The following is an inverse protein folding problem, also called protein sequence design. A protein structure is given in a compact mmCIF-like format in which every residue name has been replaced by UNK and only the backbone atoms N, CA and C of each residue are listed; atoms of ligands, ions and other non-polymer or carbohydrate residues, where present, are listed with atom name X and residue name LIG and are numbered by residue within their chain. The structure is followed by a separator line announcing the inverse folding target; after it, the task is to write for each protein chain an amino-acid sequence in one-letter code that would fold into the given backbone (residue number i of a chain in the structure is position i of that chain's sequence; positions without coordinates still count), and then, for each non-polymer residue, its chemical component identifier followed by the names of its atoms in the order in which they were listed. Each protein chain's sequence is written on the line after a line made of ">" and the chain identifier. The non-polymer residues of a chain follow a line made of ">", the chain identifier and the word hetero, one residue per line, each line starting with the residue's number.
data_IF_989770557887
#
_entry.id   IF_989770557887
#
_cell.length_a   1.000
_cell.length_b   1.000
_cell.length_c   1.000
_cell.angle_alpha   90.00
_cell.angle_beta   90.00
_cell.angle_gamma   90.00
#
_symmetry.space_group_name_H-M   'P 1'
#
loop_
_entity.id
_entity.type
_entity.pdbx_description
1 polymer ?
2 non-polymer ?
3 water ?
#
# COMPACT_ATOMS: atom_id res chain seq x y z
N UNK A 1 -3.67 -6.97 -21.02
CA UNK A 1 -2.73 -5.83 -20.91
C UNK A 1 -3.17 -4.88 -19.81
N UNK A 2 -2.51 -3.73 -19.70
CA UNK A 2 -2.75 -2.77 -18.61
C UNK A 2 -2.60 -1.37 -19.14
N UNK A 3 -3.39 -0.46 -18.62
CA UNK A 3 -3.19 0.96 -18.92
C UNK A 3 -1.80 1.38 -18.46
N UNK A 4 -1.16 2.16 -19.30
CA UNK A 4 0.16 2.73 -19.02
C UNK A 4 -0.01 4.24 -18.84
N UNK A 5 0.39 4.75 -17.67
CA UNK A 5 0.25 6.16 -17.37
C UNK A 5 1.63 6.73 -17.12
N UNK A 6 1.81 7.99 -17.54
CA UNK A 6 3.06 8.71 -17.25
C UNK A 6 2.80 9.74 -16.16
N UNK A 7 3.34 9.47 -14.99
CA UNK A 7 3.06 10.28 -13.80
C UNK A 7 4.34 10.62 -13.06
N UNK A 8 4.31 11.73 -12.30
CA UNK A 8 5.35 11.95 -11.31
C UNK A 8 5.34 10.83 -10.27
N UNK A 9 6.48 10.67 -9.60
CA UNK A 9 6.67 9.60 -8.60
C UNK A 9 7.13 10.20 -7.27
N UNK A 10 6.44 9.85 -6.19
CA UNK A 10 6.94 10.13 -4.84
C UNK A 10 7.60 8.87 -4.27
N UNK A 11 8.89 8.98 -3.91
CA UNK A 11 9.56 7.87 -3.29
C UNK A 11 9.26 7.85 -1.79
N UNK A 12 8.87 6.68 -1.27
CA UNK A 12 8.47 6.55 0.14
C UNK A 12 9.64 5.99 0.92
N UNK A 13 10.09 6.70 1.94
CA UNK A 13 11.29 6.22 2.62
C UNK A 13 11.17 4.88 3.30
N UNK A 14 10.10 4.65 4.03
CA UNK A 14 10.02 3.43 4.82
C UNK A 14 8.59 3.01 5.07
N UNK A 15 7.75 3.23 4.08
CA UNK A 15 6.38 2.82 4.16
C UNK A 15 6.00 2.26 2.81
N UNK A 16 4.99 1.42 2.82
CA UNK A 16 4.36 0.92 1.61
C UNK A 16 2.91 1.32 1.70
N UNK A 17 2.40 1.87 0.62
CA UNK A 17 1.02 2.26 0.54
C UNK A 17 0.31 1.21 -0.32
N UNK A 18 -0.88 0.82 0.12
CA UNK A 18 -1.70 -0.15 -0.58
C UNK A 18 -2.91 0.53 -1.21
N UNK A 19 -3.43 -0.04 -2.29
CA UNK A 19 -4.66 0.50 -2.85
C UNK A 19 -5.81 0.45 -1.85
N UNK A 20 -6.86 1.25 -2.09
CA UNK A 20 -8.05 1.33 -1.23
C UNK A 20 -7.75 2.00 0.12
N UNK A 21 -6.67 2.76 0.21
CA UNK A 21 -6.39 3.52 1.41
C UNK A 21 -6.20 4.97 1.05
N UNK A 22 -6.58 5.84 1.99
CA UNK A 22 -6.34 7.27 1.89
C UNK A 22 -5.52 7.62 3.12
N UNK A 23 -4.32 8.14 2.90
CA UNK A 23 -3.37 8.36 3.99
C UNK A 23 -2.55 9.65 3.80
N UNK A 24 -2.08 10.24 4.91
CA UNK A 24 -1.17 11.38 4.83
C UNK A 24 0.26 10.94 4.56
N UNK A 25 0.93 11.63 3.64
CA UNK A 25 2.33 11.44 3.40
C UNK A 25 2.99 12.80 3.63
N UNK A 26 3.88 12.87 4.61
CA UNK A 26 4.63 14.09 4.88
C UNK A 26 5.90 14.05 4.06
N UNK A 27 6.08 15.03 3.18
CA UNK A 27 7.31 15.05 2.38
C UNK A 27 8.09 16.33 2.59
N UNK A 28 9.37 16.17 2.90
CA UNK A 28 10.27 17.26 3.11
C UNK A 28 11.18 17.54 1.93
N UNK A 29 11.43 16.52 1.09
CA UNK A 29 12.36 16.71 -0.02
C UNK A 29 11.81 17.60 -1.14
N UNK A 30 12.67 18.43 -1.69
CA UNK A 30 12.29 19.30 -2.76
C UNK A 30 11.79 18.57 -4.00
N UNK A 31 12.44 17.47 -4.38
CA UNK A 31 12.01 16.76 -5.57
C UNK A 31 10.64 16.13 -5.34
N UNK A 32 10.35 15.72 -4.13
CA UNK A 32 9.03 15.16 -3.80
C UNK A 32 7.96 16.26 -3.89
N UNK A 33 8.25 17.43 -3.36
CA UNK A 33 7.32 18.55 -3.48
C UNK A 33 7.09 18.94 -4.93
N UNK A 34 8.15 18.91 -5.75
CA UNK A 34 8.04 19.16 -7.16
C UNK A 34 7.11 18.15 -7.82
N UNK A 35 7.29 16.87 -7.49
CA UNK A 35 6.43 15.82 -8.06
C UNK A 35 4.96 16.08 -7.71
N UNK A 36 4.69 16.51 -6.48
CA UNK A 36 3.32 16.82 -6.08
C UNK A 36 2.77 17.97 -6.91
N UNK A 37 3.55 19.03 -7.08
CA UNK A 37 3.10 20.17 -7.90
C UNK A 37 2.80 19.78 -9.34
N UNK A 38 3.64 18.92 -9.91
CA UNK A 38 3.45 18.45 -11.25
C UNK A 38 2.18 17.58 -11.35
N UNK A 39 1.91 16.78 -10.33
CA UNK A 39 0.71 15.94 -10.30
C UNK A 39 -0.53 16.82 -10.21
N UNK A 40 -0.48 17.87 -9.39
CA UNK A 40 -1.60 18.83 -9.34
C UNK A 40 -1.89 19.46 -10.70
N UNK A 41 -0.84 19.70 -11.48
CA UNK A 41 -0.98 20.25 -12.82
C UNK A 41 -1.62 19.34 -13.85
N UNK A 42 -1.79 18.06 -13.51
CA UNK A 42 -2.38 17.08 -14.41
C UNK A 42 -3.24 16.08 -13.63
N UNK A 43 -4.39 16.59 -13.23
CA UNK A 43 -5.46 15.76 -12.64
C UNK A 43 -5.14 15.05 -11.34
N UNK A 44 -4.13 15.56 -10.62
CA UNK A 44 -3.73 15.04 -9.31
C UNK A 44 -3.13 13.62 -9.30
N UNK A 45 -2.91 13.03 -10.47
CA UNK A 45 -2.52 11.62 -10.56
C UNK A 45 -1.01 11.50 -10.30
N UNK A 46 -0.64 10.53 -9.49
CA UNK A 46 0.74 10.35 -9.04
C UNK A 46 1.02 8.86 -8.78
N UNK A 47 2.26 8.45 -8.95
CA UNK A 47 2.72 7.15 -8.47
C UNK A 47 3.43 7.32 -7.13
N UNK A 48 3.25 6.36 -6.24
CA UNK A 48 4.03 6.28 -5.00
C UNK A 48 4.69 4.93 -4.92
N UNK A 49 5.98 4.94 -4.60
CA UNK A 49 6.81 3.76 -4.67
C UNK A 49 7.78 3.78 -3.50
N UNK A 50 7.86 2.67 -2.78
CA UNK A 50 8.82 2.56 -1.66
C UNK A 50 10.27 2.50 -2.13
N UNK A 51 11.14 3.12 -1.35
CA UNK A 51 12.59 2.95 -1.49
C UNK A 51 13.02 1.59 -0.98
N UNK A 52 14.03 1.03 -1.60
CA UNK A 52 14.67 -0.19 -1.09
C UNK A 52 15.45 0.12 0.21
N UNK A 53 15.96 1.34 0.34
CA UNK A 53 16.80 1.78 1.48
C UNK A 53 16.32 3.15 1.97
N UNK A 54 15.77 3.22 3.20
CA UNK A 54 15.23 4.48 3.74
C UNK A 54 16.26 5.59 3.86
N UNK A 55 17.53 5.21 3.86
CA UNK A 55 18.67 6.16 4.01
C UNK A 55 19.06 6.89 2.74
N UNK A 56 18.48 6.54 1.60
CA UNK A 56 18.85 7.19 0.35
C UNK A 56 18.05 8.47 0.23
N UNK A 57 18.75 9.59 0.16
CA UNK A 57 18.09 10.90 0.09
C UNK A 57 17.62 11.34 -1.30
N UNK A 58 18.34 10.95 -2.34
CA UNK A 58 18.03 11.34 -3.73
C UNK A 58 18.06 10.06 -4.57
N UNK A 59 17.02 9.22 -4.45
CA UNK A 59 17.07 7.92 -5.10
C UNK A 59 17.04 7.97 -6.62
N UNK A 60 17.88 7.17 -7.23
CA UNK A 60 17.76 6.83 -8.64
C UNK A 60 16.53 5.94 -8.79
N UNK A 61 16.00 5.83 -10.02
CA UNK A 61 14.94 4.85 -10.23
C UNK A 61 15.29 3.47 -9.67
N UNK A 62 16.56 3.08 -9.82
CA UNK A 62 17.00 1.76 -9.44
C UNK A 62 16.94 1.52 -7.94
N UNK A 63 16.97 2.61 -7.18
CA UNK A 63 16.88 2.57 -5.72
C UNK A 63 15.44 2.33 -5.23
N UNK A 64 14.48 2.28 -6.15
CA UNK A 64 13.08 2.10 -5.78
C UNK A 64 12.59 0.72 -6.17
N UNK A 65 11.74 0.14 -5.34
CA UNK A 65 11.04 -1.07 -5.74
C UNK A 65 10.27 -0.86 -7.03
N UNK A 66 10.06 -1.94 -7.77
CA UNK A 66 9.29 -1.87 -9.02
C UNK A 66 7.82 -1.58 -8.75
N UNK A 67 7.26 -2.25 -7.75
CA UNK A 67 5.82 -2.13 -7.48
C UNK A 67 5.48 -1.00 -6.53
N UNK A 68 4.43 -0.27 -6.90
CA UNK A 68 3.90 0.82 -6.09
C UNK A 68 2.42 0.94 -6.33
N UNK A 69 1.90 2.15 -6.14
CA UNK A 69 0.50 2.44 -6.42
C UNK A 69 0.33 3.68 -7.27
N UNK A 70 -0.75 3.69 -8.04
CA UNK A 70 -1.25 4.90 -8.66
C UNK A 70 -2.27 5.51 -7.70
N UNK A 71 -2.14 6.80 -7.47
CA UNK A 71 -2.98 7.51 -6.49
C UNK A 71 -3.44 8.86 -7.04
N UNK A 72 -4.34 9.47 -6.27
CA UNK A 72 -4.77 10.83 -6.47
C UNK A 72 -4.33 11.66 -5.27
N UNK A 73 -3.73 12.81 -5.53
CA UNK A 73 -3.42 13.76 -4.47
C UNK A 73 -4.68 14.57 -4.18
N UNK A 74 -5.36 14.22 -3.09
CA UNK A 74 -6.64 14.87 -2.76
C UNK A 74 -6.43 16.26 -2.18
N UNK A 75 -5.30 16.43 -1.49
CA UNK A 75 -4.95 17.69 -0.81
C UNK A 75 -3.44 17.73 -0.57
N UNK A 76 -2.85 18.92 -0.60
CA UNK A 76 -1.46 19.11 -0.16
C UNK A 76 -1.37 20.43 0.57
N UNK A 77 -0.96 20.39 1.83
CA UNK A 77 -0.77 21.62 2.59
C UNK A 77 0.51 21.60 3.42
N UNK A 78 1.13 22.77 3.52
CA UNK A 78 2.34 22.97 4.30
C UNK A 78 2.04 22.90 5.82
N UNK A 79 2.94 22.27 6.57
CA UNK A 79 2.88 22.26 8.03
C UNK A 79 3.74 23.43 8.54
N UNK A 80 3.85 23.63 9.87
CA UNK A 80 4.64 24.78 10.35
C UNK A 80 6.12 24.71 9.92
N UNK A 81 6.75 23.55 10.10
CA UNK A 81 8.01 23.25 9.43
C UNK A 81 7.75 23.15 7.93
N UNK A 82 8.77 23.38 7.11
CA UNK A 82 8.61 23.34 5.65
C UNK A 82 7.78 22.17 5.10
N UNK A 83 7.74 21.07 5.84
CA UNK A 83 6.98 19.85 5.51
C UNK A 83 5.67 20.06 4.72
N UNK A 84 5.52 19.29 3.66
CA UNK A 84 4.29 19.28 2.88
C UNK A 84 3.51 18.02 3.25
N UNK A 85 2.31 18.19 3.80
CA UNK A 85 1.44 17.06 4.09
C UNK A 85 0.53 16.78 2.90
N UNK A 86 0.69 15.60 2.32
CA UNK A 86 -0.04 15.22 1.14
C UNK A 86 -1.03 14.12 1.51
N UNK A 87 -2.32 14.36 1.28
CA UNK A 87 -3.32 13.33 1.47
C UNK A 87 -3.43 12.55 0.17
N UNK A 88 -3.09 11.27 0.22
CA UNK A 88 -3.04 10.45 -0.98
C UNK A 88 -4.12 9.39 -0.95
N UNK A 89 -4.96 9.38 -1.97
CA UNK A 89 -5.95 8.36 -2.17
C UNK A 89 -5.39 7.33 -3.15
N UNK A 90 -4.94 6.20 -2.64
CA UNK A 90 -4.34 5.15 -3.48
C UNK A 90 -5.42 4.31 -4.13
N UNK A 91 -5.33 4.17 -5.46
CA UNK A 91 -6.42 3.58 -6.26
C UNK A 91 -6.11 2.21 -6.83
N UNK A 92 -4.85 1.97 -7.22
CA UNK A 92 -4.53 0.78 -7.98
C UNK A 92 -3.07 0.40 -7.82
N UNK A 93 -2.80 -0.90 -7.91
CA UNK A 93 -1.45 -1.42 -8.00
C UNK A 93 -0.79 -0.91 -9.29
N UNK A 94 0.50 -0.59 -9.21
CA UNK A 94 1.26 -0.12 -10.39
C UNK A 94 2.63 -0.77 -10.46
N UNK A 95 3.00 -1.23 -11.67
CA UNK A 95 4.33 -1.72 -11.95
C UNK A 95 5.05 -0.54 -12.60
N UNK A 96 5.89 0.13 -11.81
CA UNK A 96 6.46 1.40 -12.19
C UNK A 96 7.89 1.14 -12.67
N UNK A 97 8.03 0.99 -13.97
CA UNK A 97 9.26 0.46 -14.54
C UNK A 97 10.12 1.48 -15.23
N UNK A 98 9.51 2.35 -16.01
CA UNK A 98 10.21 3.13 -17.03
C UNK A 98 10.29 4.63 -16.72
N UNK A 99 11.42 5.04 -16.15
CA UNK A 99 11.59 6.40 -15.68
C UNK A 99 12.15 7.35 -16.74
N UNK A 100 11.79 8.61 -16.59
CA UNK A 100 12.12 9.66 -17.56
C UNK A 100 13.15 10.60 -16.94
N UNK A 101 14.30 10.78 -17.59
CA UNK A 101 15.27 11.70 -17.02
C UNK A 101 14.71 13.11 -16.84
N UNK A 102 15.04 13.71 -15.72
CA UNK A 102 14.56 15.04 -15.39
C UNK A 102 14.77 15.43 -13.96
N UNK A 103 14.26 16.62 -13.61
CA UNK A 103 14.56 17.24 -12.31
C UNK A 103 13.79 16.67 -11.09
N UNK A 104 12.87 15.72 -11.34
CA UNK A 104 12.17 15.00 -10.29
C UNK A 104 11.88 13.61 -10.90
N UNK A 105 11.41 12.67 -10.08
CA UNK A 105 11.10 11.32 -10.56
C UNK A 105 9.80 11.33 -11.31
N UNK A 106 9.83 10.78 -12.52
CA UNK A 106 8.66 10.66 -13.35
C UNK A 106 8.80 9.33 -14.12
N UNK A 107 7.69 8.61 -14.28
CA UNK A 107 7.76 7.30 -14.89
C UNK A 107 6.50 6.94 -15.64
N UNK A 108 6.67 6.03 -16.60
CA UNK A 108 5.54 5.36 -17.21
C UNK A 108 5.42 4.02 -16.52
N UNK A 109 4.22 3.74 -16.03
CA UNK A 109 3.97 2.52 -15.28
C UNK A 109 2.63 1.91 -15.66
N UNK A 110 2.56 0.60 -15.52
CA UNK A 110 1.33 -0.14 -15.83
C UNK A 110 0.47 -0.18 -14.58
N UNK A 111 -0.80 0.17 -14.74
CA UNK A 111 -1.75 0.22 -13.64
C UNK A 111 -2.64 -0.98 -13.80
N UNK A 112 -2.92 -1.64 -12.70
CA UNK A 112 -3.74 -2.85 -12.71
C UNK A 112 -5.12 -2.59 -12.16
N UNK A 113 -6.11 -3.20 -12.81
CA UNK A 113 -7.42 -3.26 -12.23
C UNK A 113 -7.49 -4.58 -11.50
N UNK A 114 -8.64 -4.77 -10.85
CA UNK A 114 -9.09 -6.10 -10.52
C UNK A 114 -9.94 -6.58 -11.68
N UNK A 115 -9.88 -7.88 -11.94
CA UNK A 115 -10.74 -8.53 -12.92
C UNK A 115 -11.68 -9.44 -12.13
N UNK A 116 -12.81 -9.83 -12.74
CA UNK A 116 -13.80 -10.59 -12.00
C UNK A 116 -13.13 -11.82 -11.39
N UNK A 117 -13.42 -12.14 -10.11
CA UNK A 117 -12.66 -13.10 -9.29
C UNK A 117 -12.40 -14.53 -9.76
N UNK A 118 -12.70 -14.88 -11.02
CA UNK A 118 -12.26 -16.16 -11.59
C UNK A 118 -12.94 -17.36 -10.90
N UNK A 119 -12.36 -17.90 -9.82
CA UNK A 119 -13.09 -18.90 -9.02
C UNK A 119 -13.79 -18.18 -7.88
N UNK A 120 -15.02 -17.77 -8.14
CA UNK A 120 -15.75 -16.88 -7.23
C UNK A 120 -16.00 -17.51 -5.88
N UNK A 121 -16.38 -18.79 -5.89
CA UNK A 121 -16.74 -19.47 -4.66
C UNK A 121 -15.52 -19.71 -3.76
N UNK A 122 -14.38 -19.99 -4.36
CA UNK A 122 -13.13 -20.14 -3.58
C UNK A 122 -12.77 -18.80 -2.94
N UNK A 123 -12.83 -17.73 -3.73
CA UNK A 123 -12.57 -16.40 -3.20
C UNK A 123 -13.49 -16.03 -2.02
N UNK A 124 -14.77 -16.38 -2.09
CA UNK A 124 -15.71 -16.08 -1.00
C UNK A 124 -15.33 -16.81 0.29
N UNK A 125 -14.84 -18.04 0.16
CA UNK A 125 -14.38 -18.78 1.33
C UNK A 125 -13.15 -18.11 1.93
N UNK A 126 -12.21 -17.71 1.08
CA UNK A 126 -10.99 -17.06 1.57
C UNK A 126 -11.33 -15.72 2.28
N UNK A 127 -12.32 -15.01 1.76
CA UNK A 127 -12.79 -13.77 2.41
C UNK A 127 -13.25 -14.03 3.85
N UNK A 128 -14.05 -15.07 4.04
CA UNK A 128 -14.48 -15.44 5.37
C UNK A 128 -13.31 -15.84 6.25
N UNK A 129 -12.38 -16.61 5.71
CA UNK A 129 -11.20 -16.99 6.47
C UNK A 129 -10.38 -15.77 6.89
N UNK A 130 -10.23 -14.82 5.97
CA UNK A 130 -9.47 -13.62 6.26
C UNK A 130 -10.10 -12.79 7.38
N UNK A 131 -11.40 -12.61 7.33
CA UNK A 131 -12.11 -11.84 8.35
C UNK A 131 -11.96 -12.48 9.72
N UNK A 132 -12.10 -13.81 9.79
CA UNK A 132 -11.96 -14.51 11.06
C UNK A 132 -10.52 -14.37 11.60
N UNK A 133 -9.53 -14.56 10.74
CA UNK A 133 -8.13 -14.49 11.14
C UNK A 133 -7.77 -13.07 11.58
N UNK A 134 -8.35 -12.07 10.91
CA UNK A 134 -8.01 -10.70 11.24
C UNK A 134 -8.55 -10.33 12.61
N UNK A 135 -9.78 -10.76 12.91
CA UNK A 135 -10.33 -10.51 14.24
C UNK A 135 -9.42 -11.09 15.32
N UNK A 136 -8.92 -12.31 15.12
CA UNK A 136 -8.04 -12.94 16.11
C UNK A 136 -6.71 -12.21 16.21
N UNK A 137 -6.19 -11.85 15.04
CA UNK A 137 -4.94 -11.10 14.97
C UNK A 137 -4.98 -9.84 15.81
N UNK A 138 -6.02 -9.01 15.62
CA UNK A 138 -6.15 -7.78 16.37
C UNK A 138 -6.38 -8.09 17.86
N UNK A 139 -7.23 -9.08 18.16
CA UNK A 139 -7.54 -9.43 19.56
C UNK A 139 -6.29 -9.84 20.34
N UNK A 140 -5.35 -10.50 19.66
CA UNK A 140 -4.17 -11.07 20.31
C UNK A 140 -2.90 -10.25 20.12
N UNK A 141 -2.99 -9.16 19.36
CA UNK A 141 -1.84 -8.32 19.11
C UNK A 141 -1.46 -7.61 20.40
N UNK A 142 -0.17 -7.52 20.70
CA UNK A 142 0.28 -6.89 21.93
C UNK A 142 0.54 -5.38 21.82
N UNK A 143 0.65 -4.86 20.61
CA UNK A 143 0.93 -3.44 20.34
C UNK A 143 -0.14 -2.71 19.55
N UNK A 144 -0.71 -3.38 18.56
CA UNK A 144 -1.69 -2.80 17.66
C UNK A 144 -3.05 -2.77 18.32
N UNK A 145 -3.72 -1.61 18.23
CA UNK A 145 -5.07 -1.44 18.82
C UNK A 145 -5.99 -0.70 17.83
N UNK A 146 -7.04 -1.38 17.36
CA UNK A 146 -8.02 -0.80 16.45
C UNK A 146 -9.28 -0.51 17.23
N UNK A 147 -9.89 0.64 16.98
CA UNK A 147 -11.23 0.92 17.49
C UNK A 147 -12.33 0.17 16.73
N UNK A 148 -13.54 0.26 17.26
CA UNK A 148 -14.67 -0.49 16.74
C UNK A 148 -14.96 -0.18 15.28
N UNK A 149 -14.68 1.05 14.84
CA UNK A 149 -15.03 1.46 13.48
C UNK A 149 -14.11 0.79 12.47
N UNK A 150 -12.83 0.73 12.81
CA UNK A 150 -11.84 0.07 11.93
C UNK A 150 -12.15 -1.43 11.80
N UNK A 151 -12.49 -2.07 12.92
CA UNK A 151 -12.81 -3.49 12.90
C UNK A 151 -14.09 -3.75 12.15
N UNK A 152 -15.10 -2.91 12.38
CA UNK A 152 -16.38 -3.03 11.69
C UNK A 152 -16.18 -2.96 10.18
N UNK A 153 -15.33 -2.02 9.75
CA UNK A 153 -15.09 -1.82 8.34
C UNK A 153 -14.50 -3.05 7.67
N UNK A 154 -13.56 -3.73 8.33
CA UNK A 154 -13.00 -4.95 7.74
C UNK A 154 -14.08 -6.01 7.64
N UNK A 155 -14.80 -6.23 8.73
CA UNK A 155 -15.87 -7.21 8.75
C UNK A 155 -16.94 -6.93 7.70
N UNK A 156 -17.21 -5.66 7.44
CA UNK A 156 -18.27 -5.29 6.49
C UNK A 156 -17.84 -5.14 5.05
N UNK A 157 -16.59 -5.49 4.73
CA UNK A 157 -16.09 -5.37 3.37
C UNK A 157 -16.49 -6.59 2.55
N UNK A 158 -17.19 -6.38 1.43
CA UNK A 158 -17.55 -7.48 0.53
C UNK A 158 -16.64 -7.62 -0.71
N UNK A 159 -15.78 -6.63 -0.94
CA UNK A 159 -14.83 -6.59 -2.06
C UNK A 159 -13.55 -7.29 -1.59
N UNK A 160 -13.23 -8.46 -2.17
CA UNK A 160 -12.07 -9.22 -1.67
C UNK A 160 -10.75 -8.49 -1.79
N UNK A 161 -10.57 -7.73 -2.88
CA UNK A 161 -9.37 -6.94 -3.07
C UNK A 161 -9.26 -5.84 -2.00
N UNK A 162 -10.35 -5.13 -1.74
CA UNK A 162 -10.33 -4.13 -0.67
C UNK A 162 -10.04 -4.75 0.69
N UNK A 163 -10.63 -5.92 0.93
CA UNK A 163 -10.41 -6.63 2.19
C UNK A 163 -8.93 -6.91 2.42
N UNK A 164 -8.30 -7.55 1.44
CA UNK A 164 -6.91 -7.92 1.58
C UNK A 164 -6.00 -6.69 1.76
N UNK A 165 -6.28 -5.62 1.01
CA UNK A 165 -5.46 -4.40 1.10
C UNK A 165 -5.66 -3.66 2.42
N UNK A 166 -6.89 -3.65 2.93
CA UNK A 166 -7.20 -2.99 4.21
C UNK A 166 -6.52 -3.76 5.35
N UNK A 167 -6.58 -5.08 5.31
CA UNK A 167 -5.89 -5.89 6.30
C UNK A 167 -4.39 -5.59 6.27
N UNK A 168 -3.83 -5.58 5.05
CA UNK A 168 -2.39 -5.33 4.88
C UNK A 168 -2.00 -3.94 5.35
N UNK A 169 -2.90 -2.97 5.19
CA UNK A 169 -2.71 -1.61 5.72
C UNK A 169 -2.57 -1.59 7.24
N UNK A 170 -3.52 -2.23 7.93
CA UNK A 170 -3.53 -2.24 9.40
C UNK A 170 -2.41 -3.07 10.01
N UNK A 171 -2.06 -4.18 9.38
CA UNK A 171 -1.15 -5.15 9.96
C UNK A 171 0.27 -4.59 10.07
N UNK A 172 0.96 -4.98 11.13
CA UNK A 172 2.31 -4.52 11.39
C UNK A 172 3.33 -5.42 10.69
N UNK A 173 3.38 -5.31 9.36
CA UNK A 173 4.28 -6.11 8.53
C UNK A 173 5.35 -5.20 7.92
N UNK A 174 6.47 -5.80 7.58
CA UNK A 174 7.64 -5.06 7.09
C UNK A 174 7.42 -4.47 5.69
N UNK A 175 8.31 -3.56 5.30
CA UNK A 175 8.27 -3.06 3.93
C UNK A 175 8.36 -4.22 2.93
N UNK A 176 9.29 -5.15 3.14
CA UNK A 176 9.43 -6.28 2.22
C UNK A 176 8.16 -7.12 2.13
N UNK A 177 7.53 -7.37 3.27
CA UNK A 177 6.30 -8.13 3.30
C UNK A 177 5.17 -7.43 2.57
N UNK A 178 5.00 -6.13 2.82
CA UNK A 178 3.96 -5.40 2.10
C UNK A 178 4.26 -5.27 0.60
N UNK A 179 5.53 -5.15 0.23
CA UNK A 179 5.91 -5.20 -1.20
C UNK A 179 5.51 -6.54 -1.85
N UNK A 180 5.67 -7.63 -1.12
CA UNK A 180 5.27 -8.94 -1.62
C UNK A 180 3.77 -8.97 -1.87
N UNK A 181 3.00 -8.31 -1.02
CA UNK A 181 1.56 -8.24 -1.19
C UNK A 181 1.18 -7.36 -2.38
N UNK A 182 1.89 -6.24 -2.55
CA UNK A 182 1.63 -5.34 -3.67
C UNK A 182 1.82 -6.03 -5.03
N UNK A 183 2.83 -6.88 -5.11
CA UNK A 183 3.17 -7.49 -6.40
C UNK A 183 2.23 -8.64 -6.79
N UNK A 184 1.43 -9.14 -5.84
CA UNK A 184 0.46 -10.19 -6.15
C UNK A 184 -0.81 -9.65 -6.79
N UNK A 185 -0.82 -9.62 -8.11
CA UNK A 185 -1.97 -9.11 -8.85
C UNK A 185 -3.07 -10.17 -8.98
N UNK A 186 -2.70 -11.45 -8.94
CA UNK A 186 -3.68 -12.53 -8.88
C UNK A 186 -4.41 -12.52 -7.56
N UNK A 187 -5.73 -12.44 -7.59
CA UNK A 187 -6.49 -12.19 -6.38
C UNK A 187 -6.41 -13.36 -5.40
N UNK A 188 -6.60 -14.58 -5.90
CA UNK A 188 -6.54 -15.74 -5.02
C UNK A 188 -5.18 -15.86 -4.32
N UNK A 189 -4.10 -15.71 -5.07
CA UNK A 189 -2.75 -15.74 -4.50
C UNK A 189 -2.54 -14.63 -3.45
N UNK A 190 -3.07 -13.44 -3.72
CA UNK A 190 -2.96 -12.34 -2.77
C UNK A 190 -3.72 -12.63 -1.47
N UNK A 191 -4.94 -13.13 -1.58
CA UNK A 191 -5.71 -13.48 -0.39
C UNK A 191 -4.99 -14.55 0.43
N UNK A 192 -4.47 -15.57 -0.24
CA UNK A 192 -3.74 -16.63 0.48
C UNK A 192 -2.49 -16.12 1.18
N UNK A 193 -1.77 -15.19 0.56
CA UNK A 193 -0.56 -14.63 1.17
C UNK A 193 -0.89 -13.86 2.44
N UNK A 194 -1.92 -13.02 2.36
CA UNK A 194 -2.35 -12.25 3.52
C UNK A 194 -2.84 -13.19 4.65
N UNK A 195 -3.62 -14.20 4.28
CA UNK A 195 -4.08 -15.17 5.26
C UNK A 195 -2.88 -15.88 5.90
N UNK A 196 -1.91 -16.24 5.09
CA UNK A 196 -0.70 -16.90 5.56
C UNK A 196 0.08 -16.09 6.56
N UNK A 197 0.25 -14.79 6.29
CA UNK A 197 0.92 -13.91 7.22
C UNK A 197 0.18 -13.76 8.54
N UNK A 198 -1.16 -13.63 8.46
CA UNK A 198 -1.96 -13.54 9.68
C UNK A 198 -1.85 -14.79 10.50
N UNK A 199 -1.93 -15.94 9.83
CA UNK A 199 -1.88 -17.22 10.52
C UNK A 199 -0.51 -17.42 11.19
N UNK A 200 0.57 -17.08 10.49
CA UNK A 200 1.91 -17.18 11.07
C UNK A 200 1.99 -16.29 12.31
N UNK A 201 1.52 -15.05 12.20
CA UNK A 201 1.59 -14.11 13.31
C UNK A 201 0.77 -14.62 14.50
N UNK A 202 -0.39 -15.22 14.25
CA UNK A 202 -1.19 -15.75 15.35
C UNK A 202 -0.41 -16.81 16.12
N UNK A 203 0.25 -17.70 15.40
CA UNK A 203 1.12 -18.68 16.05
C UNK A 203 2.31 -18.03 16.79
N UNK A 204 2.94 -17.02 16.19
CA UNK A 204 4.04 -16.28 16.86
C UNK A 204 3.57 -15.64 18.18
N UNK A 205 2.35 -15.11 18.18
CA UNK A 205 1.84 -14.40 19.35
C UNK A 205 1.66 -15.39 20.50
N UNK A 206 1.22 -16.60 20.18
CA UNK A 206 1.06 -17.64 21.20
C UNK A 206 2.43 -18.02 21.79
N UNK A 207 3.44 -18.12 20.93
CA UNK A 207 4.80 -18.40 21.39
C UNK A 207 5.36 -17.31 22.29
N UNK A 208 5.14 -16.06 21.92
CA UNK A 208 5.67 -14.94 22.70
C UNK A 208 4.98 -14.87 24.07
N UNK A 209 3.70 -15.27 24.09
CA UNK A 209 2.93 -15.33 25.32
C UNK A 209 3.47 -16.41 26.26
N UNK A 210 3.82 -17.57 25.71
CA UNK A 210 4.43 -18.65 26.49
C UNK A 210 5.77 -18.25 27.10
N UNK A 211 6.70 -17.77 26.26
CA UNK A 211 8.07 -17.48 26.72
C UNK A 211 8.16 -16.33 27.73
N UNK A 212 7.24 -15.36 27.65
CA UNK A 212 7.18 -14.26 28.62
C UNK A 212 6.76 -14.75 30.00
X LIG B 1 11.63 -5.61 -7.27
X LIG B 1 12.05 -5.63 -8.68
X LIG B 1 11.05 -4.30 -6.91
X LIG B 1 10.59 -6.64 -7.05
X LIG B 1 12.78 -5.91 -6.37
X LIG C 1 11.37 13.08 3.05
X LIG C 1 10.59 13.79 4.10
X LIG C 1 10.96 13.60 1.72
X LIG C 1 11.20 11.65 3.17
X LIG C 1 12.81 13.41 3.30
#
# INVERSE_FOLDING_TARGET
>A
GHMRLELPVIPLRNTVILPHTTTPVDVGRAKSKRAVEEAMGADRLIFLVAQRDPEVDDPAPDDLYTWGVQAVVKQAMRLPDGTLQVMVEARARAQVTDYIPGPYLRARGEVFSEIFPIDEAVVRVLVEELKEAFEKYVANHKSLRLDRYQLEAVKGTSDPAMLADTIAYHATWTVAEKQEILELTDLEARLKKVLGLLSRDLERFELDKRVAQRVKEQMDTNQREYYLREQMKAIQKELGGEDGLSDLEALRKKIEEVGMPEAVKTKALKELDRLERMQQGSPEATVARTYLD
>B hetero
1 SO4 S O1 O2 O3 O4
>C hetero
1 SO4 S O1 O2 O3 O4
#
